data_IF_035963607736
#
_entry.id   IF_035963607736
#
_cell.length_a   1.000
_cell.length_b   1.000
_cell.length_c   1.000
_cell.angle_alpha   90.00
_cell.angle_beta   90.00
_cell.angle_gamma   90.00
#
_symmetry.space_group_name_H-M   'P 1'
#
loop_
_entity.id
_entity.type
_entity.pdbx_description
1 polymer ?
#
# COMPACT_ATOMS: atom_id res chain seq x y z
N UNK A 1 6.08 -4.54 -17.25
CA UNK A 1 6.89 -4.20 -15.64
C UNK A 1 6.61 -4.40 -14.79
N UNK A 2 7.16 -5.05 -13.64
CA UNK A 2 6.99 -5.64 -12.87
C UNK A 2 6.36 -4.59 -11.61
N UNK A 3 5.07 -5.18 -11.43
CA UNK A 3 3.90 -4.51 -10.25
C UNK A 3 4.38 -4.99 -8.60
N UNK A 4 4.24 -4.15 -8.19
CA UNK A 4 4.52 -4.08 -6.76
C UNK A 4 3.25 -4.34 -6.13
N UNK A 5 2.89 -5.61 -5.38
CA UNK A 5 1.32 -5.42 -4.28
C UNK A 5 1.58 -4.98 -3.29
N UNK A 6 0.90 -4.41 -2.58
CA UNK A 6 0.77 -3.81 -1.02
C UNK A 6 -0.34 -4.76 -0.33
N UNK A 7 -0.30 -5.63 0.60
CA UNK A 7 -1.45 -6.11 1.37
C UNK A 7 -1.30 -5.92 2.48
N UNK A 8 -1.76 -4.60 2.91
CA UNK A 8 -1.95 -4.06 4.66
C UNK A 8 -2.43 -5.59 5.46
N UNK A 9 -2.15 -5.27 6.59
CA UNK A 9 -2.87 -6.18 7.57
C UNK A 9 -4.36 -5.28 7.91
N UNK A 10 -5.09 -6.09 8.31
CA UNK A 10 -6.35 -5.84 8.62
C UNK A 10 -6.65 -4.71 10.14
N UNK A 11 -5.24 -5.26 11.06
CA UNK A 11 -5.37 -4.39 12.05
C UNK A 11 -4.45 -3.35 12.28
N UNK A 12 -4.28 -2.60 10.90
CA UNK A 12 -2.89 -1.80 10.97
C UNK A 12 -3.94 -0.32 10.90
N UNK A 13 -3.52 0.64 11.60
CA UNK A 13 -3.75 1.59 11.00
C UNK A 13 -3.56 2.83 9.91
N UNK A 14 -4.17 3.94 9.98
CA UNK A 14 -3.74 4.29 8.45
C UNK A 14 -2.46 4.43 8.09
N UNK A 15 -2.18 5.87 9.14
CA UNK A 15 -0.48 6.03 9.02
C UNK A 15 0.66 5.05 8.81
N UNK A 16 0.61 4.30 9.39
CA UNK A 16 1.95 3.53 9.15
C UNK A 16 1.54 3.12 7.45
N UNK A 17 0.48 2.91 6.97
CA UNK A 17 0.08 2.29 5.81
C UNK A 17 0.55 3.43 4.96
N UNK A 18 0.14 4.49 5.35
CA UNK A 18 0.41 6.03 4.15
C UNK A 18 1.84 5.99 4.49
N UNK A 19 2.67 5.75 5.58
CA UNK A 19 4.16 5.89 5.55
C UNK A 19 4.59 4.63 4.61
N UNK A 20 4.36 3.94 4.34
CA UNK A 20 4.79 2.97 3.71
C UNK A 20 4.75 3.01 1.91
N UNK A 21 3.42 3.42 1.48
CA UNK A 21 3.04 4.14 0.41
C UNK A 21 4.00 5.23 -0.26
N UNK A 22 4.40 5.79 1.22
CA UNK A 22 4.98 7.04 0.96
C UNK A 22 6.78 6.48 0.41
N UNK A 23 7.02 5.95 1.34
CA UNK A 23 8.43 5.49 1.34
C UNK A 23 9.04 4.63 -0.14
N UNK A 24 7.59 3.61 -0.19
CA UNK A 24 7.94 2.86 -1.84
C UNK A 24 7.79 3.87 -2.77
N UNK A 25 7.24 4.63 -2.96
CA UNK A 25 7.14 6.09 -3.71
C UNK A 25 8.37 6.65 -4.12
N UNK A 26 9.01 7.21 -2.53
CA UNK A 26 10.48 7.55 -2.83
C UNK A 26 11.74 6.83 -3.31
N UNK A 27 11.40 5.28 -3.02
CA UNK A 27 12.29 4.72 -3.41
C UNK A 27 12.02 4.27 -4.82
N UNK A 28 11.46 4.98 -5.85
CA UNK A 28 11.03 4.99 -6.92
C UNK A 28 10.36 4.02 -7.49
N UNK A 29 9.30 2.99 -6.72
CA UNK A 29 8.31 1.95 -6.83
C UNK A 29 7.34 3.23 -7.16
N UNK A 30 7.01 3.00 -8.60
CA UNK A 30 6.25 4.22 -9.07
C UNK A 30 4.60 3.23 -9.46
N UNK A 31 5.00 1.47 -9.48
CA UNK A 31 4.05 0.87 -9.97
C UNK A 31 3.79 0.28 -8.79
N UNK A 32 2.77 0.60 -8.14
CA UNK A 32 2.09 -0.36 -6.55
C UNK A 32 0.54 -0.20 -7.22
N UNK A 33 -0.03 -1.35 -6.27
CA UNK A 33 -0.76 -1.47 -6.46
C UNK A 33 -1.52 -2.04 -4.99
N UNK A 34 -2.75 -1.86 -3.81
CA UNK A 34 -3.16 -2.37 -2.90
C UNK A 34 -3.98 -3.08 -3.21
N UNK A 35 -3.87 -4.02 -2.42
CA UNK A 35 -4.64 -5.54 -2.64
C UNK A 35 -4.98 -5.38 -1.22
N UNK A 36 -6.47 -6.23 -0.93
CA UNK A 36 -7.16 -6.36 0.25
C UNK A 36 -7.94 -4.77 0.53
N UNK A 37 -7.55 -3.86 -0.25
CA UNK A 37 -8.33 -2.69 -0.11
C UNK A 37 -10.02 -2.83 0.02
N UNK A 38 -10.71 -4.00 -0.34
CA UNK A 38 -11.85 -4.67 -0.63
C UNK A 38 -12.58 -4.49 0.69
N UNK A 39 -11.92 -4.55 1.73
CA UNK A 39 -11.82 -4.39 2.88
C UNK A 39 -12.23 -2.73 3.96
N UNK A 40 -11.84 -1.98 3.06
CA UNK A 40 -11.66 -0.23 3.62
C UNK A 40 -12.95 0.78 2.57
N UNK A 41 -13.38 -0.05 1.45
CA UNK A 41 -14.65 0.29 0.80
C UNK A 41 -15.85 0.14 1.20
N UNK A 42 -16.78 1.61 2.42
CA UNK A 42 -17.95 1.07 2.55
C UNK A 42 -18.55 1.85 1.88
#
# INVERSE_FOLDING_TARGET
QPEFHIKPNKDAGYEPVAMVLAESQRLGVTKLGIVGSEQFVQ
#
